data_IF_272143588044
#
_entry.id   IF_272143588044
#
_cell.length_a   1.000
_cell.length_b   1.000
_cell.length_c   1.000
_cell.angle_alpha   90.00
_cell.angle_beta   90.00
_cell.angle_gamma   90.00
#
_symmetry.space_group_name_H-M   'P 1'
#
loop_
_entity.id
_entity.type
_entity.pdbx_description
1 polymer ?
#
# COMPACT_ATOMS: atom_id res chain seq x y z
N UNK A 1 17.10 1.54 -1.65
CA UNK A 1 15.92 0.69 -1.77
C UNK A 1 14.89 0.40 -0.25
N UNK A 2 13.53 0.70 -0.43
CA UNK A 2 12.84 -0.11 0.81
C UNK A 2 11.90 -0.24 0.00
N UNK A 3 11.13 -1.95 0.33
CA UNK A 3 10.19 -1.88 -0.49
C UNK A 3 9.06 -2.58 0.92
N UNK A 4 7.93 -1.61 0.00
CA UNK A 4 6.56 -1.33 1.30
C UNK A 4 5.31 -2.12 0.63
N UNK A 5 5.33 -2.88 1.75
CA UNK A 5 4.23 -3.89 1.70
C UNK A 5 2.61 -3.20 1.43
N UNK A 6 1.37 -3.40 0.29
CA UNK A 6 0.30 -3.16 0.59
C UNK A 6 -0.22 -4.24 0.91
N UNK A 7 -1.89 -3.99 0.95
CA UNK A 7 -3.10 -5.15 1.01
C UNK A 7 -2.83 -6.19 2.18
N UNK A 8 -2.92 -7.53 1.33
CA UNK A 8 -3.10 -8.61 2.08
C UNK A 8 -1.25 -8.68 3.03
N UNK A 9 -0.49 -8.26 2.42
CA UNK A 9 1.03 -8.65 2.81
C UNK A 9 1.29 -7.48 3.86
N UNK A 10 0.86 -6.47 3.68
CA UNK A 10 0.75 -5.04 4.59
C UNK A 10 -0.22 -5.15 5.51
N UNK A 11 -1.04 -5.66 5.50
CA UNK A 11 -2.11 -6.06 6.20
C UNK A 11 -2.08 -7.58 7.17
N UNK A 12 -1.08 -7.82 7.22
CA UNK A 12 -0.78 -9.54 7.69
C UNK A 12 -1.42 -10.48 7.49
N UNK A 13 -2.48 -10.72 6.43
CA UNK A 13 -3.21 -11.48 6.48
C UNK A 13 -3.35 -12.47 4.51
N UNK A 14 -1.49 -12.58 4.35
CA UNK A 14 -1.90 -13.76 3.33
C UNK A 14 -2.19 -14.78 3.43
N UNK A 15 -3.02 -15.43 2.31
CA UNK A 15 -3.33 -16.74 1.91
C UNK A 15 -2.51 -17.34 1.54
N UNK A 16 -2.20 -18.95 0.74
CA UNK A 16 -1.59 -19.96 0.19
C UNK A 16 -1.52 -19.33 -1.43
N UNK A 17 -2.81 -18.81 -2.09
CA UNK A 17 -2.53 -17.76 -3.29
C UNK A 17 -2.43 -16.10 -3.34
N UNK A 18 -2.05 -16.01 -2.43
CA UNK A 18 -1.51 -14.86 -2.77
C UNK A 18 -0.63 -13.79 -3.16
N UNK A 19 -0.93 -12.70 -4.04
CA UNK A 19 0.07 -12.11 -4.65
C UNK A 19 0.48 -11.27 -3.62
N UNK A 20 2.07 -10.84 -4.02
CA UNK A 20 3.04 -9.20 -3.22
C UNK A 20 2.51 -8.10 -3.71
N UNK A 21 1.47 -7.46 -3.51
CA UNK A 21 1.15 -5.73 -3.42
C UNK A 21 2.52 -5.24 -3.08
N UNK A 22 3.31 -4.94 -4.01
CA UNK A 22 4.40 -4.12 -3.37
C UNK A 22 5.07 -2.71 -4.31
N UNK A 23 5.17 -1.49 -3.71
CA UNK A 23 5.79 -0.48 -4.06
C UNK A 23 7.53 -0.33 -3.47
N UNK A 24 7.65 0.26 -4.36
CA UNK A 24 9.59 0.60 -4.20
C UNK A 24 9.55 2.30 -4.24
N UNK A 25 10.62 2.56 -3.40
CA UNK A 25 11.39 3.79 -2.97
C UNK A 25 12.51 3.42 -2.49
N UNK A 26 13.15 4.94 -2.74
CA UNK A 26 14.52 5.59 -2.89
C UNK A 26 14.67 6.61 -2.46
N UNK A 27 15.66 6.89 -1.51
CA UNK A 27 15.77 7.72 -0.74
C UNK A 27 17.52 8.53 -1.73
N UNK A 28 17.64 7.90 -2.65
CA UNK A 28 19.05 8.98 -3.07
C UNK A 28 18.67 10.46 -3.09
N UNK A 29 19.65 11.09 -3.08
CA UNK A 29 19.89 12.68 -2.74
C UNK A 29 21.25 12.94 -3.04
N UNK A 30 21.49 14.57 -3.19
CA UNK A 30 23.02 14.91 -3.28
C UNK A 30 23.05 15.09 -4.83
N UNK A 31 24.24 16.13 -5.20
CA UNK A 31 24.89 16.20 -6.27
C UNK A 31 25.08 14.97 -7.13
N UNK A 32 25.80 14.50 -6.46
CA UNK A 32 26.11 13.24 -7.28
C UNK A 32 25.74 11.67 -7.06
N UNK A 33 24.24 11.37 -8.77
CA UNK A 33 23.68 10.42 -8.54
C UNK A 33 23.50 9.92 -9.64
N UNK A 34 24.83 9.11 -9.59
CA UNK A 34 25.54 7.88 -10.21
C UNK A 34 26.00 6.58 -9.84
N UNK A 35 26.24 6.08 -9.87
CA UNK A 35 26.64 4.71 -9.70
C UNK A 35 27.95 4.74 -9.73
N UNK A 36 29.21 4.11 -8.93
CA UNK A 36 30.69 4.44 -9.00
C UNK A 36 31.05 3.10 -9.52
N UNK A 37 29.99 2.37 -10.33
CA UNK A 37 30.71 1.20 -10.87
C UNK A 37 31.72 1.50 -12.20
N UNK A 38 32.04 0.41 -13.06
CA UNK A 38 32.80 0.57 -14.32
C UNK A 38 32.13 1.03 -15.85
N UNK A 39 30.67 0.62 -15.60
CA UNK A 39 29.55 1.51 -15.86
C UNK A 39 28.86 2.36 -15.19
N UNK A 40 29.22 3.80 -15.24
CA UNK A 40 27.73 4.85 -14.79
C UNK A 40 26.82 4.92 -14.98
N UNK A 41 25.70 4.74 -14.38
CA UNK A 41 24.42 4.93 -14.33
C UNK A 41 23.88 5.60 -13.88
N UNK A 42 22.57 6.42 -14.14
CA UNK A 42 21.78 7.49 -12.90
C UNK A 42 21.50 6.26 -11.94
N UNK A 43 21.25 7.01 -10.71
CA UNK A 43 20.69 6.14 -9.55
C UNK A 43 19.48 5.96 -9.59
N UNK A 44 18.28 6.56 -10.91
CA UNK A 44 17.05 6.06 -10.58
C UNK A 44 17.31 5.26 -11.76
N UNK A 45 17.55 5.31 -12.47
CA UNK A 45 17.74 3.86 -13.17
C UNK A 45 18.48 2.66 -12.62
N UNK A 46 19.21 2.68 -12.17
CA UNK A 46 19.84 1.64 -10.58
C UNK A 46 19.13 1.08 -10.29
N UNK A 47 18.11 2.08 -9.22
CA UNK A 47 17.03 1.42 -8.30
C UNK A 47 15.89 1.03 -9.57
N UNK A 48 15.67 1.54 -10.99
CA UNK A 48 14.75 1.05 -11.41
C UNK A 48 15.07 -0.56 -12.10
N UNK A 49 16.14 -1.31 -12.17
CA UNK A 49 16.54 -1.97 -12.79
C UNK A 49 16.85 -3.48 -11.65
N UNK A 50 17.24 -3.13 -10.25
CA UNK A 50 17.22 -3.51 -8.93
C UNK A 50 15.62 -4.31 -8.58
N UNK A 51 14.87 -3.06 -8.85
CA UNK A 51 12.93 -3.57 -8.36
C UNK A 51 12.97 -4.51 -9.62
N UNK A 52 13.18 -3.86 -10.82
CA UNK A 52 12.64 -5.10 -11.95
C UNK A 52 13.56 -6.51 -11.28
N UNK A 53 14.39 -6.52 -11.13
CA UNK A 53 15.09 -7.60 -10.54
C UNK A 53 14.63 -8.48 -9.64
N UNK A 54 14.30 -7.89 -8.77
CA UNK A 54 14.15 -8.24 -7.32
C UNK A 54 12.22 -9.19 -7.96
N UNK A 55 11.38 -8.22 -8.44
CA UNK A 55 9.80 -9.07 -9.40
C UNK A 55 10.67 -9.90 -10.08
N UNK A 56 11.46 -9.95 -11.06
CA UNK A 56 11.93 -11.04 -11.91
C UNK A 56 12.14 -12.38 -11.09
N UNK A 57 12.87 -11.94 -9.64
CA UNK A 57 13.26 -13.61 -9.02
C UNK A 57 11.71 -14.06 -8.41
N UNK A 58 10.94 -12.89 -8.14
CA UNK A 58 9.90 -13.51 -7.01
C UNK A 58 8.86 -14.60 -8.13
N UNK A 59 8.84 -13.90 -9.46
CA UNK A 59 8.00 -13.90 -10.76
C UNK A 59 8.16 -15.17 -11.64
N UNK A 60 9.38 -15.48 -11.62
CA UNK A 60 10.01 -15.97 -12.75
C UNK A 60 9.48 -17.72 -12.73
N UNK A 61 9.52 -18.12 -14.24
CA UNK A 61 8.76 -19.46 -14.04
C UNK A 61 9.83 -20.51 -14.01
N UNK A 62 10.15 -20.99 -13.08
CA UNK A 62 11.21 -22.36 -13.17
C UNK A 62 10.65 -23.55 -12.79
N UNK A 63 11.32 -24.68 -13.17
CA UNK A 63 11.13 -26.26 -13.22
C UNK A 63 10.30 -26.39 -11.79
N UNK A 64 10.50 -25.77 -10.52
CA UNK A 64 9.48 -25.82 -9.11
C UNK A 64 8.42 -24.84 -9.32
N UNK A 65 7.88 -24.42 -10.34
CA UNK A 65 7.07 -23.25 -10.05
C UNK A 65 7.45 -21.69 -10.11
N UNK A 66 6.76 -21.03 -9.36
CA UNK A 66 6.67 -19.65 -9.61
C UNK A 66 6.82 -19.46 -8.13
N UNK A 67 7.76 -18.49 -7.13
CA UNK A 67 7.48 -18.07 -6.02
C UNK A 67 6.69 -17.11 -5.33
N UNK A 68 5.97 -16.06 -5.74
CA UNK A 68 5.29 -15.16 -5.81
C UNK A 68 4.63 -14.18 -6.85
N UNK A 69 3.84 -14.26 -7.28
CA UNK A 69 2.98 -13.28 -8.29
C UNK A 69 3.09 -11.91 -7.62
N UNK A 70 3.59 -10.52 -8.20
CA UNK A 70 3.98 -9.36 -7.03
C UNK A 70 2.97 -8.58 -8.40
N UNK A 71 2.37 -7.92 -7.51
CA UNK A 71 1.61 -6.60 -7.87
C UNK A 71 2.15 -5.35 -7.59
N UNK A 72 1.90 -4.30 -8.91
CA UNK A 72 2.80 -3.04 -8.20
C UNK A 72 1.87 -1.73 -9.23
N UNK A 73 0.79 -1.93 -8.70
CA UNK A 73 0.01 -1.02 -9.47
C UNK A 73 -0.94 -0.31 -8.27
N UNK A 74 -0.36 -0.21 -7.09
CA UNK A 74 -0.75 0.19 -5.68
C UNK A 74 0.15 1.37 -5.72
N UNK A 75 1.51 1.83 -6.81
CA UNK A 75 2.46 2.98 -6.80
C UNK A 75 1.88 4.30 -7.30
N UNK A 76 2.40 5.19 -6.87
CA UNK A 76 1.94 6.70 -7.24
C UNK A 76 1.64 6.44 -8.58
N UNK A 77 0.62 7.32 -9.36
CA UNK A 77 0.12 7.36 -10.93
C UNK A 77 -0.12 5.68 -11.33
N UNK A 78 -0.33 4.61 -10.14
CA UNK A 78 -0.30 3.03 -11.23
C UNK A 78 0.15 2.84 -12.03
N UNK A 79 -0.39 2.13 -13.19
CA UNK A 79 0.65 1.43 -14.31
C UNK A 79 1.07 2.59 -14.83
N UNK A 80 0.53 3.59 -14.71
CA UNK A 80 1.43 4.94 -15.69
C UNK A 80 2.58 5.45 -14.82
N UNK A 81 2.76 4.91 -13.74
CA UNK A 81 3.99 5.62 -12.58
C UNK A 81 5.21 4.77 -12.61
N UNK A 82 6.19 5.62 -12.71
CA UNK A 82 7.41 5.37 -12.11
C UNK A 82 7.47 3.62 -11.43
N UNK A 83 8.08 2.43 -11.70
CA UNK A 83 8.24 1.49 -10.90
C UNK A 83 8.93 1.74 -9.41
N UNK A 84 10.17 2.64 -9.26
CA UNK A 84 10.44 3.08 -8.20
C UNK A 84 10.22 4.62 -7.79
N UNK A 85 9.91 5.11 -7.04
CA UNK A 85 9.78 6.57 -6.70
C UNK A 85 10.79 6.85 -5.93
N UNK A 86 11.23 8.44 -5.90
CA UNK A 86 12.19 9.14 -4.48
C UNK A 86 11.22 8.82 -3.42
N UNK A 87 11.62 8.83 -2.55
CA UNK A 87 10.84 9.17 -1.50
C UNK A 87 10.47 10.51 -1.29
N UNK A 88 10.81 11.31 -1.97
CA UNK A 88 10.24 12.72 -1.86
C UNK A 88 9.18 13.06 -2.90
N UNK A 89 9.20 12.34 -3.68
CA UNK A 89 8.26 12.57 -4.80
C UNK A 89 7.16 11.67 -4.58
N UNK A 90 7.44 10.55 -3.95
CA UNK A 90 5.80 9.61 -2.95
C UNK A 90 5.44 10.52 -1.99
N UNK A 91 6.24 11.16 -1.10
CA UNK A 91 5.46 12.33 -0.02
C UNK A 91 5.08 13.36 -0.96
N UNK A 92 5.14 14.10 -1.90
CA UNK A 92 4.38 14.94 -2.33
C UNK A 92 2.91 14.81 -3.45
N UNK A 93 3.00 13.22 -3.45
CA UNK A 93 2.15 12.71 -4.47
C UNK A 93 0.93 12.57 -3.10
N UNK A 94 1.14 11.74 -1.94
CA UNK A 94 0.62 11.11 -1.27
C UNK A 94 0.16 12.41 -0.50
N UNK A 95 0.26 13.84 -0.35
CA UNK A 95 -0.03 14.82 0.35
C UNK A 95 -1.20 15.15 -0.87
N UNK A 96 -0.92 15.86 -1.73
CA UNK A 96 -0.84 16.34 -2.68
C UNK A 96 -1.97 16.11 -4.07
N UNK A 97 -2.20 14.82 -4.37
CA UNK A 97 -2.38 14.02 -5.59
C UNK A 97 -3.13 12.65 -5.14
N UNK A 98 -3.25 12.02 -4.37
CA UNK A 98 -3.30 10.66 -3.66
C UNK A 98 -5.00 11.07 -3.22
N UNK A 99 -6.08 10.30 -4.58
CA UNK A 99 -7.16 9.83 -3.63
C UNK A 99 -7.42 9.16 -2.65
N UNK A 100 -8.20 9.70 -2.25
CA UNK A 100 -9.17 9.14 -0.45
C UNK A 100 -9.19 7.33 -0.55
N UNK A 101 -9.09 6.94 -1.57
CA UNK A 101 -9.18 5.39 -2.02
C UNK A 101 -7.27 4.55 -1.88
N UNK A 102 -6.67 5.78 -2.16
CA UNK A 102 -5.19 5.65 -1.68
C UNK A 102 -4.84 5.59 -1.20
N UNK A 103 -5.48 6.85 -0.19
CA UNK A 103 -4.97 6.69 1.71
C UNK A 103 -5.95 5.68 2.16
N UNK A 104 -7.12 5.26 1.58
CA UNK A 104 -7.23 3.81 1.97
C UNK A 104 -6.26 2.32 2.25
N UNK A 105 -5.95 2.17 1.03
CA UNK A 105 -4.92 1.94 0.87
C UNK A 105 -3.64 1.66 1.41
N UNK A 106 -3.21 3.06 2.02
CA UNK A 106 -2.19 3.17 3.39
C UNK A 106 -1.86 2.67 4.25
N UNK A 107 -3.92 2.66 4.66
CA UNK A 107 -3.73 2.60 5.87
C UNK A 107 -3.01 0.74 6.27
N UNK A 108 -2.90 0.37 5.19
CA UNK A 108 -2.35 -1.21 4.62
C UNK A 108 -1.23 -1.40 4.65
N UNK A 109 -0.35 -0.44 4.98
CA UNK A 109 1.13 -0.66 4.24
C UNK A 109 1.77 -0.39 5.70
N UNK A 110 3.11 -1.32 5.04
CA UNK A 110 4.18 -1.43 6.27
C UNK A 110 5.63 -1.30 5.32
N UNK A 111 6.94 -1.14 5.71
CA UNK A 111 7.87 -1.40 4.85
C UNK A 111 8.34 -2.70 5.74
N UNK A 112 8.62 -3.96 4.20
CA UNK A 112 9.23 -5.06 4.88
C UNK A 112 10.43 -5.25 4.13
N UNK A 113 11.28 -4.82 3.93
CA UNK A 113 12.63 -4.36 3.57
C UNK A 113 13.17 -3.20 3.20
N UNK A 114 14.45 -2.85 3.62
CA UNK A 114 15.04 -1.00 3.69
C UNK A 114 15.75 -0.86 4.26
N UNK A 115 16.80 0.30 4.62
CA UNK A 115 17.58 0.83 5.45
C UNK A 115 16.61 1.16 6.61
N UNK A 116 16.87 1.39 7.86
CA UNK A 116 16.27 1.49 9.15
C UNK A 116 15.82 3.17 8.94
N UNK A 117 16.69 4.14 8.20
CA UNK A 117 16.57 5.27 8.26
C UNK A 117 14.98 5.64 7.43
N UNK A 118 15.60 4.85 5.78
CA UNK A 118 13.97 5.27 5.20
C UNK A 118 13.10 4.30 5.60
N UNK A 119 12.83 3.45 6.21
CA UNK A 119 11.57 3.04 6.97
C UNK A 119 11.16 3.83 7.82
N UNK A 120 11.72 4.10 8.85
CA UNK A 120 11.30 5.21 9.51
C UNK A 120 10.43 6.57 9.12
N UNK A 121 11.64 7.17 8.22
CA UNK A 121 10.91 8.46 7.79
C UNK A 121 9.28 8.37 6.42
N UNK A 122 9.05 6.48 5.78
CA UNK A 122 7.52 6.15 5.59
C UNK A 122 6.87 5.97 6.38
N UNK A 123 7.15 5.39 7.52
CA UNK A 123 6.45 5.66 8.93
C UNK A 123 5.49 6.60 9.68
N UNK A 124 7.17 7.58 9.34
CA UNK A 124 6.28 9.17 10.23
C UNK A 124 5.89 9.67 9.06
N UNK A 125 5.59 9.22 7.44
CA UNK A 125 4.96 9.70 6.56
C UNK A 125 3.82 9.38 6.49
N UNK A 126 3.42 7.96 6.80
CA UNK A 126 2.12 7.20 7.07
C UNK A 126 1.39 7.85 7.64
N UNK A 127 2.22 8.02 8.87
CA UNK A 127 1.32 8.43 10.01
C UNK A 127 0.89 9.97 9.96
N UNK A 128 1.66 10.92 9.37
CA UNK A 128 1.23 12.20 9.09
C UNK A 128 -0.05 12.10 8.20
N UNK A 129 -0.02 11.11 6.88
CA UNK A 129 -0.91 11.17 6.17
C UNK A 129 -2.31 10.47 6.62
N UNK A 130 -2.25 9.80 7.47
CA UNK A 130 -3.20 8.91 8.08
C UNK A 130 -3.86 9.71 9.19
N UNK A 131 -3.68 10.87 9.54
CA UNK A 131 -3.55 11.87 10.44
C UNK A 131 -3.88 13.18 10.32
N UNK A 132 -4.13 13.14 9.13
CA UNK A 132 -4.78 14.88 8.37
C UNK A 132 -6.13 14.65 8.54
N UNK A 133 -6.68 16.02 8.77
CA UNK A 133 -8.01 16.27 9.52
C UNK A 133 -9.03 16.13 8.21
N UNK A 134 -9.86 15.15 8.40
CA UNK A 134 -11.45 15.02 7.04
C UNK A 134 -12.23 14.93 7.77
N UNK A 135 -13.26 16.00 6.57
CA UNK A 135 -14.68 15.55 6.75
C UNK A 135 -15.24 14.73 6.89
N UNK A 136 -16.01 14.44 7.85
CA UNK A 136 -15.85 13.09 8.26
C UNK A 136 -17.23 12.35 7.17
N UNK A 137 -18.22 13.39 6.97
CA UNK A 137 -19.57 13.08 6.80
C UNK A 137 -18.53 12.96 4.56
N UNK A 138 -18.22 13.51 4.06
CA UNK A 138 -17.00 13.34 2.32
C UNK A 138 -16.59 11.99 3.02
N UNK A 139 -15.80 11.84 3.77
CA UNK A 139 -15.06 10.70 3.60
C UNK A 139 -16.01 9.43 3.66
N UNK A 140 -17.12 9.40 4.41
CA UNK A 140 -18.19 8.51 5.00
C UNK A 140 -18.54 7.93 3.20
N UNK A 141 -19.06 9.34 2.37
CA UNK A 141 -19.46 8.87 1.30
C UNK A 141 -18.78 8.66 0.20
N UNK A 142 -17.47 9.02 0.16
CA UNK A 142 -16.03 8.57 -0.94
C UNK A 142 -16.13 6.91 -0.48
N UNK A 143 -15.72 6.34 0.99
CA UNK A 143 -15.67 4.93 1.00
C UNK A 143 -16.59 3.93 0.65
N UNK A 144 -18.00 4.82 1.38
CA UNK A 144 -19.32 3.86 0.40
C UNK A 144 -19.41 3.86 -0.79
N UNK A 145 -19.35 4.98 -1.45
CA UNK A 145 -19.24 4.74 -2.81
C UNK A 145 -18.20 3.77 -3.77
N UNK A 146 -16.80 4.04 -3.01
CA UNK A 146 -15.79 2.72 -3.47
C UNK A 146 -16.13 1.46 -3.38
N UNK A 147 -16.51 1.24 -2.06
CA UNK A 147 -17.06 -0.01 -1.70
C UNK A 147 -18.21 -0.68 -2.38
N UNK A 148 -18.89 0.14 -2.43
CA UNK A 148 -20.67 -0.41 -3.85
C UNK A 148 -20.11 -0.71 -4.71
N UNK A 149 -19.07 0.02 -5.31
CA UNK A 149 -18.53 -0.04 -6.82
C UNK A 149 -17.56 -1.20 -6.74
N UNK A 150 -17.06 -1.70 -5.82
CA UNK A 150 -16.03 -2.64 -5.88
C UNK A 150 -17.20 -3.93 -5.74
N UNK A 151 -18.18 -4.05 -4.89
CA UNK A 151 -19.03 -5.24 -4.80
C UNK A 151 -19.54 -5.23 -6.07
N UNK A 152 -19.90 -4.27 -6.73
CA UNK A 152 -21.04 -4.64 -8.10
C UNK A 152 -19.99 -5.36 -9.41
N UNK A 153 -18.81 -5.00 -9.21
CA UNK A 153 -17.37 -5.73 -9.72
C UNK A 153 -17.22 -7.12 -9.46
N UNK A 154 -16.94 -7.84 -8.65
CA UNK A 154 -15.97 -8.86 -7.42
C UNK A 154 -17.16 -9.30 -6.96
N UNK A 155 -18.36 -8.99 -6.35
CA UNK A 155 -19.52 -9.63 -5.81
C UNK A 155 -19.80 -10.91 -6.48
N UNK A 156 -20.41 -11.48 -5.97
CA UNK A 156 -21.06 -13.04 -6.25
C UNK A 156 -22.32 -12.72 -6.90
N UNK A 157 -22.67 -13.57 -8.00
CA UNK A 157 -23.76 -13.06 -8.86
C UNK A 157 -24.44 -14.20 -8.69
N UNK A 158 -24.16 -15.29 -8.14
CA UNK A 158 -25.01 -16.96 -8.02
C UNK A 158 -26.30 -16.10 -6.81
N UNK A 159 -27.13 -16.67 -6.88
CA UNK A 159 -28.38 -16.49 -5.62
C UNK A 159 -27.77 -18.08 -5.02
N UNK A 160 -27.83 -17.65 -3.70
CA UNK A 160 -27.75 -18.93 -2.48
C UNK A 160 -26.32 -19.39 -2.22
N UNK A 161 -25.36 -18.37 -2.81
CA UNK A 161 -24.12 -18.70 -2.41
C UNK A 161 -23.10 -17.21 -1.95
N UNK A 162 -23.05 -17.17 -0.84
CA UNK A 162 -21.85 -16.23 -0.19
C UNK A 162 -20.39 -16.11 -0.14
N UNK A 163 -20.09 -15.44 -1.17
CA UNK A 163 -18.51 -14.80 -1.33
C UNK A 163 -18.50 -13.56 -0.07
N UNK A 164 -16.83 -14.91 0.70
CA UNK A 164 -16.99 -14.71 2.18
C UNK A 164 -15.97 -13.06 2.17
N UNK A 165 -14.71 -12.75 0.74
CA UNK A 165 -14.49 -11.73 0.68
C UNK A 165 -15.41 -10.40 0.50
N UNK A 166 -15.89 -10.82 -0.54
CA UNK A 166 -17.04 -9.59 -1.67
C UNK A 166 -18.00 -9.12 -1.42
N UNK A 167 -19.02 -10.09 -0.70
CA UNK A 167 -20.24 -10.21 -0.27
C UNK A 167 -20.57 -8.87 1.07
N UNK A 168 -21.84 -9.08 0.90
CA UNK A 168 -22.10 -8.13 2.19
C UNK A 168 -21.97 -8.58 3.59
N UNK A 169 -20.98 -7.80 4.45
CA UNK A 169 -20.88 -9.06 5.70
C UNK A 169 -19.39 -9.53 5.44
N UNK A 170 -19.22 -9.36 4.46
CA UNK A 170 -17.67 -10.25 3.71
C UNK A 170 -16.22 -9.29 4.45
N UNK A 171 -15.46 -10.12 4.48
CA UNK A 171 -14.27 -9.27 4.99
C UNK A 171 -13.99 -8.31 4.26
N UNK A 172 -13.79 -7.77 2.89
CA UNK A 172 -14.39 -6.16 2.79
C UNK A 172 -14.89 -5.22 2.92
N UNK A 173 -15.92 -5.79 3.28
CA UNK A 173 -16.97 -4.88 4.55
C UNK A 173 -15.76 -4.49 5.65
N UNK A 174 -15.71 -5.16 6.12
CA UNK A 174 -14.73 -4.97 7.48
C UNK A 174 -14.03 -4.34 7.54
N UNK A 175 -12.91 -4.56 6.27
CA UNK A 175 -11.41 -4.01 5.97
C UNK A 175 -11.49 -2.29 6.01
N UNK A 176 -13.15 -2.10 5.09
CA UNK A 176 -13.60 -0.66 4.50
C UNK A 176 -13.54 0.06 5.86
N UNK A 177 -14.44 -0.63 6.71
CA UNK A 177 -15.26 0.11 7.99
C UNK A 177 -13.77 0.67 8.54
N UNK A 178 -12.59 -0.86 8.78
CA UNK A 178 -11.33 -0.24 9.81
C UNK A 178 -10.78 0.65 8.93
N UNK A 179 -10.49 0.67 7.57
CA UNK A 179 -10.10 2.06 6.96
C UNK A 179 -10.88 3.44 7.02
N UNK A 180 -11.99 3.41 6.89
CA UNK A 180 -12.91 4.59 7.19
C UNK A 180 -12.60 5.10 8.66
N UNK A 181 -12.55 4.44 9.75
CA UNK A 181 -12.29 4.38 11.20
C UNK A 181 -10.92 5.37 11.18
N UNK A 182 -9.45 4.51 10.53
CA UNK A 182 -8.23 5.12 10.66
C UNK A 182 -8.07 6.59 10.26
N UNK A 183 -8.54 6.96 9.13
CA UNK A 183 -9.05 8.10 8.42
C UNK A 183 -9.67 9.35 8.94
N UNK A 184 -10.75 8.29 9.89
CA UNK A 184 -11.76 9.16 10.06
C UNK A 184 -10.94 9.84 11.34
N UNK A 185 -10.73 9.23 12.05
CA UNK A 185 -10.22 9.09 13.52
C UNK A 185 -9.08 9.48 13.95
N UNK A 186 -8.03 9.04 12.97
CA UNK A 186 -6.39 9.10 13.44
C UNK A 186 -6.23 10.31 13.60
N UNK A 187 -6.14 11.44 12.95
CA UNK A 187 -6.45 13.25 13.24
C UNK A 187 -6.91 12.83 15.06
N UNK A 188 -7.65 12.28 15.49
CA UNK A 188 -7.43 13.00 16.84
C UNK A 188 -6.91 11.97 17.85
N UNK A 189 -7.22 10.97 17.55
CA UNK A 189 -6.40 9.46 18.38
C UNK A 189 -5.25 8.92 16.70
N UNK A 190 -3.79 9.06 17.31
CA UNK A 190 -2.83 8.66 16.38
C UNK A 190 -2.21 7.45 16.38
N UNK A 191 -2.67 7.15 17.47
CA UNK A 191 -2.57 5.55 17.28
C UNK A 191 -3.46 4.25 16.72
N UNK A 192 -4.44 5.15 16.38
CA UNK A 192 -5.42 4.36 15.13
C UNK A 192 -4.79 3.97 13.67
N UNK A 193 -3.30 4.99 13.61
CA UNK A 193 -2.41 4.75 12.60
C UNK A 193 -1.36 4.19 12.72
N UNK A 194 -0.74 3.46 14.35
CA UNK A 194 -0.18 2.54 14.53
C UNK A 194 0.50 1.75 13.70
N UNK A 195 -0.85 0.30 13.89
CA UNK A 195 -0.38 -0.42 13.27
C UNK A 195 -1.17 -0.77 12.00
N UNK A 196 -0.93 -1.82 10.89
CA UNK A 196 -1.68 -1.83 9.37
C UNK A 196 -2.35 -2.89 9.61
N UNK A 197 -2.73 -3.80 10.29
CA UNK A 197 -3.40 -4.84 10.40
C UNK A 197 -4.89 -4.68 10.95
N UNK A 198 -5.61 -5.31 10.35
CA UNK A 198 -7.32 -4.98 11.25
C UNK A 198 -7.09 -5.24 12.74
N UNK A 199 -6.84 -6.25 12.78
CA UNK A 199 -6.90 -7.02 14.35
C UNK A 199 -5.93 -5.50 15.67
N UNK A 200 -5.12 -5.09 15.44
CA UNK A 200 -4.49 -4.28 16.05
C UNK A 200 -5.20 -2.87 15.48
N UNK A 201 -6.12 -2.62 14.46
CA UNK A 201 -6.94 -1.43 14.23
C UNK A 201 -7.75 -1.11 15.09
N UNK A 202 -8.73 -2.59 15.08
CA UNK A 202 -10.17 -2.23 15.68
C UNK A 202 -9.45 -2.58 17.50
N UNK A 203 -8.63 -3.16 17.95
CA UNK A 203 -8.41 -3.07 19.08
C UNK A 203 -7.67 -1.57 19.88
N UNK A 204 -7.43 -0.86 18.90
CA UNK A 204 -7.03 0.52 19.24
C UNK A 204 -7.81 1.41 18.78
N UNK A 205 -9.66 0.84 18.92
CA UNK A 205 -10.83 1.67 18.58
C UNK A 205 -11.58 1.70 20.15
N UNK A 206 -11.44 0.23 20.63
CA UNK A 206 -11.91 0.17 21.92
C UNK A 206 -11.32 1.30 23.25
N UNK A 207 -11.07 1.71 23.24
CA UNK A 207 -10.10 2.90 23.90
C UNK A 207 -10.30 4.56 23.45
#
# INVERSE_FOLDING_TARGET
LAIIAYGKLGGIELGYGSDLDLVFLHDSSGEQQYTDGAKQIDNASFFAKLAQRIIHWLSAHTTAGVLYEVDTRLRPSGRSGLLVSSFSAFAEYQRNQAWTWEHQALVRTRVIAGPNRLSQRFQALRQEILCQPRERTKLRQEVKEMRERMRLELGNRKPGMFHVKQDRGGIADVEFIVQYAVLAYAHDEPLLARHSDNIRQISALEF
#
